data_IF_033078567427
#
_entry.id   IF_033078567427
#
_cell.length_a   1.000
_cell.length_b   1.000
_cell.length_c   1.000
_cell.angle_alpha   90.00
_cell.angle_beta   90.00
_cell.angle_gamma   90.00
#
_symmetry.space_group_name_H-M   'P 1'
#
loop_
_entity.id
_entity.type
_entity.pdbx_description
1 polymer ?
#
# COMPACT_ATOMS: atom_id res chain seq x y z
N UNK A 1 5.91 -16.53 3.78
CA UNK A 1 4.56 -17.04 3.36
C UNK A 1 4.21 -17.04 2.09
N UNK A 2 4.76 -17.76 1.08
CA UNK A 2 5.29 -17.73 -0.58
C UNK A 2 4.01 -17.89 -1.14
N UNK A 3 3.38 -16.65 -1.66
CA UNK A 3 2.57 -16.78 -2.94
C UNK A 3 3.16 -15.62 -3.44
N UNK A 4 3.81 -16.06 -4.81
CA UNK A 4 4.07 -15.18 -5.18
C UNK A 4 3.05 -14.99 -6.66
N UNK A 5 2.15 -13.85 -7.07
CA UNK A 5 1.10 -13.54 -7.23
C UNK A 5 2.17 -13.11 -9.42
N UNK A 6 1.75 -14.12 -9.84
CA UNK A 6 1.96 -13.72 -11.63
C UNK A 6 1.25 -12.77 -11.59
N UNK A 7 1.72 -11.52 -12.26
CA UNK A 7 1.65 -10.46 -12.89
C UNK A 7 1.95 -10.85 -14.30
N UNK A 8 1.03 -10.58 -15.21
CA UNK A 8 1.71 -10.69 -16.82
C UNK A 8 1.14 -9.27 -17.25
N UNK A 9 2.17 -9.11 -18.50
CA UNK A 9 2.33 -7.95 -19.06
C UNK A 9 1.09 -7.06 -19.33
N UNK A 10 0.11 -7.61 -19.57
CA UNK A 10 -1.13 -7.15 -20.17
C UNK A 10 -2.38 -7.27 -19.08
N UNK A 11 -2.11 -7.40 -17.86
CA UNK A 11 -2.98 -7.41 -16.40
C UNK A 11 -2.64 -6.81 -15.38
N UNK A 12 -4.05 -5.89 -15.08
CA UNK A 12 -3.73 -5.25 -14.12
C UNK A 12 -4.30 -6.32 -12.41
N UNK A 13 -3.70 -6.13 -11.59
CA UNK A 13 -4.88 -6.77 -10.34
C UNK A 13 -4.79 -5.41 -9.31
N UNK A 14 -6.42 -5.51 -9.34
CA UNK A 14 -6.99 -4.50 -8.32
C UNK A 14 -7.34 -5.40 -7.31
N UNK A 15 -7.31 -4.51 -6.04
CA UNK A 15 -7.43 -5.23 -4.71
C UNK A 15 -8.47 -3.77 -3.96
N UNK A 16 -9.24 -4.24 -3.65
CA UNK A 16 -10.47 -3.65 -2.98
C UNK A 16 -10.67 -3.85 -0.94
N UNK A 17 -10.20 -3.21 -0.57
CA UNK A 17 -9.66 -2.99 0.88
C UNK A 17 -11.75 -2.73 0.77
N UNK A 18 -12.45 -3.67 1.66
CA UNK A 18 -13.68 -3.11 2.49
C UNK A 18 -13.57 -2.83 3.97
N UNK A 19 -13.18 -1.32 4.00
CA UNK A 19 -12.42 -1.15 5.37
C UNK A 19 -13.46 -1.06 6.85
N UNK A 20 -14.59 -1.12 6.23
CA UNK A 20 -15.93 -1.44 7.30
C UNK A 20 -15.42 -3.08 7.90
N UNK A 21 -15.27 -4.20 7.05
CA UNK A 21 -14.69 -5.44 7.51
C UNK A 21 -13.38 -5.33 8.33
N UNK A 22 -12.87 -4.45 8.60
CA UNK A 22 -12.05 -4.37 9.66
C UNK A 22 -12.01 -3.66 10.83
N UNK A 23 -11.54 -5.08 11.86
CA UNK A 23 -11.24 -4.41 13.03
C UNK A 23 -10.29 -3.03 13.98
N UNK A 24 -10.24 -2.32 14.54
CA UNK A 24 -8.74 -1.87 14.52
C UNK A 24 -8.16 -2.78 15.87
N UNK A 25 -8.58 -3.11 16.36
CA UNK A 25 -8.16 -4.57 17.29
C UNK A 25 -6.79 -5.39 16.52
N UNK A 26 -7.43 -5.58 15.33
CA UNK A 26 -7.00 -6.72 14.14
C UNK A 26 -5.35 -5.76 13.60
N UNK A 27 -5.39 -4.80 13.90
CA UNK A 27 -4.27 -4.05 13.08
C UNK A 27 -3.31 -3.82 14.27
N UNK A 28 -3.34 -3.85 15.07
CA UNK A 28 -2.41 -3.48 16.74
C UNK A 28 -1.39 -4.18 16.05
N UNK A 29 -1.20 -5.28 15.99
CA UNK A 29 0.38 -5.81 15.66
C UNK A 29 0.93 -5.36 14.34
N UNK A 30 0.28 -4.84 13.37
CA UNK A 30 0.86 -4.27 12.09
C UNK A 30 1.29 -2.76 12.59
N UNK A 31 0.66 -2.34 13.18
CA UNK A 31 1.15 -0.90 13.65
C UNK A 31 2.47 -0.85 14.25
N UNK A 32 3.46 -2.21 14.10
CA UNK A 32 4.73 -2.20 14.52
C UNK A 32 5.38 -2.02 13.37
N UNK A 33 5.02 -2.50 11.76
CA UNK A 33 5.40 -2.16 10.59
C UNK A 33 5.31 -0.79 10.22
N UNK A 34 4.70 -0.10 10.68
CA UNK A 34 4.73 1.50 10.05
C UNK A 34 5.85 2.12 10.50
N UNK A 35 6.69 2.87 9.76
CA UNK A 35 7.65 3.35 10.53
C UNK A 35 7.60 4.21 11.56
N UNK A 36 8.46 5.11 12.41
CA UNK A 36 8.67 5.96 13.28
C UNK A 36 7.75 7.58 12.88
N UNK A 37 7.97 8.14 11.25
CA UNK A 37 7.39 9.04 10.61
C UNK A 37 6.24 9.06 10.29
N UNK A 38 5.72 7.53 10.11
CA UNK A 38 4.34 7.55 9.96
C UNK A 38 3.06 7.21 10.92
N UNK A 39 3.46 6.37 11.63
CA UNK A 39 3.27 6.58 13.44
C UNK A 39 2.82 8.30 13.54
N UNK A 40 3.80 8.99 14.04
CA UNK A 40 3.75 10.31 14.22
C UNK A 40 2.30 11.50 13.09
N UNK A 41 2.22 11.09 11.72
CA UNK A 41 1.22 11.44 11.23
C UNK A 41 -0.42 11.01 11.20
N UNK A 42 -0.15 9.86 11.87
CA UNK A 42 -1.19 8.95 12.13
C UNK A 42 -1.69 9.70 13.68
N UNK A 43 -0.98 9.92 14.35
CA UNK A 43 -1.22 10.51 15.73
C UNK A 43 -1.49 11.91 16.00
N UNK A 44 -1.38 12.34 15.43
CA UNK A 44 -1.31 13.49 14.48
C UNK A 44 -3.33 13.84 14.10
N UNK A 45 -3.86 12.99 13.66
CA UNK A 45 -4.92 13.01 13.58
C UNK A 45 -5.86 12.78 14.43
N UNK A 46 -7.60 13.37 14.06
CA UNK A 46 -8.06 13.94 15.49
C UNK A 46 -9.10 12.88 15.45
N UNK A 47 -9.59 12.13 14.29
CA UNK A 47 -11.16 11.79 14.13
C UNK A 47 -10.15 9.92 14.07
N UNK A 48 -10.85 9.53 15.07
CA UNK A 48 -10.45 7.67 14.86
C UNK A 48 -10.36 7.11 14.10
N UNK A 49 -11.94 7.14 13.17
CA UNK A 49 -12.14 6.32 12.02
C UNK A 49 -11.33 6.90 11.05
N UNK A 50 -10.78 7.87 10.98
CA UNK A 50 -9.97 8.32 9.62
C UNK A 50 -8.70 7.88 10.52
N UNK A 51 -8.64 7.77 11.62
CA UNK A 51 -6.69 7.07 11.75
C UNK A 51 -6.90 5.95 11.31
N UNK A 52 -7.78 5.08 11.94
CA UNK A 52 -8.21 3.53 11.39
C UNK A 52 -8.29 3.30 9.74
N UNK A 53 -8.53 4.09 9.45
CA UNK A 53 -8.62 4.18 7.60
C UNK A 53 -7.11 4.33 7.12
N UNK A 54 -6.57 5.49 8.16
CA UNK A 54 -4.91 5.74 7.59
C UNK A 54 -3.85 4.40 7.69
N UNK A 55 -4.24 3.88 9.04
CA UNK A 55 -3.41 2.52 9.32
C UNK A 55 -3.22 1.30 8.20
N UNK A 56 -4.89 1.09 7.99
CA UNK A 56 -5.39 0.32 7.24
C UNK A 56 -4.95 0.26 5.36
N UNK A 57 -4.44 1.52 5.39
CA UNK A 57 -4.41 1.83 4.00
C UNK A 57 -2.85 1.53 4.07
N UNK A 58 -1.95 1.58 5.29
CA UNK A 58 -0.91 1.57 4.95
C UNK A 58 -0.20 0.21 4.97
N UNK A 59 -1.17 -0.72 5.66
CA UNK A 59 -0.66 -1.84 6.31
C UNK A 59 -0.98 -3.00 5.01
N UNK A 60 -2.23 -2.28 4.06
CA UNK A 60 -2.73 -3.41 3.19
C UNK A 60 -2.11 -2.67 1.96
N UNK A 61 -1.27 -1.90 1.64
CA UNK A 61 -0.78 -1.79 0.90
C UNK A 61 0.72 -2.34 1.04
N UNK A 62 1.08 -2.42 2.16
CA UNK A 62 2.61 -3.35 2.28
C UNK A 62 2.65 -4.60 2.12
N UNK A 63 1.28 -5.16 2.37
CA UNK A 63 0.64 -6.92 1.78
C UNK A 63 0.59 -6.93 0.67
N UNK A 64 -0.19 -5.83 0.29
CA UNK A 64 -0.13 -6.31 -1.02
C UNK A 64 0.89 -5.73 -2.25
N UNK A 65 1.94 -5.14 -1.78
CA UNK A 65 3.31 -4.91 -2.58
C UNK A 65 3.91 -6.36 -2.76
N UNK A 66 4.05 -6.75 -1.29
CA UNK A 66 4.74 -8.10 -0.84
C UNK A 66 4.06 -9.31 -1.53
N UNK A 67 3.03 -8.97 -2.48
CA UNK A 67 2.76 -10.24 -3.03
C UNK A 67 3.33 -10.25 -4.50
N UNK A 68 3.63 -9.22 -4.76
CA UNK A 68 4.18 -8.68 -6.00
C UNK A 68 5.97 -8.53 -5.94
N UNK A 69 6.54 -8.45 -5.07
CA UNK A 69 7.71 -7.97 -5.19
C UNK A 69 8.51 -9.47 -3.76
N UNK A 70 9.93 -9.45 -3.63
CA UNK A 70 10.32 -10.35 -2.67
C UNK A 70 10.94 -9.38 -1.04
N UNK A 71 9.41 -8.84 -0.75
CA UNK A 71 10.30 -7.83 0.13
C UNK A 71 8.69 -7.60 1.13
N UNK A 72 9.05 -8.47 2.56
CA UNK A 72 8.65 -8.31 3.35
C UNK A 72 7.46 -7.00 3.99
N UNK A 73 6.54 -7.16 4.59
CA UNK A 73 5.72 -5.70 4.64
C UNK A 73 6.24 -4.79 5.38
N UNK A 74 6.89 -5.49 6.37
CA UNK A 74 8.11 -4.22 7.33
C UNK A 74 8.88 -3.67 6.85
N UNK A 75 9.81 -4.37 5.96
CA UNK A 75 10.59 -3.66 5.36
C UNK A 75 10.24 -2.50 4.52
N UNK A 76 8.96 -2.37 3.73
CA UNK A 76 8.50 -1.55 2.82
C UNK A 76 8.54 0.13 3.74
N UNK A 77 9.35 0.88 2.51
CA UNK A 77 9.71 2.59 3.44
C UNK A 77 8.86 3.15 1.94
N UNK A 78 7.85 4.61 2.00
CA UNK A 78 7.39 5.23 1.20
C UNK A 78 7.43 6.68 1.63
N UNK A 79 7.95 7.22 0.47
CA UNK A 79 7.79 8.77 0.54
C UNK A 79 6.60 9.21 0.17
N UNK A 80 6.15 10.19 0.85
CA UNK A 80 4.79 11.00 0.43
C UNK A 80 4.94 12.09 0.10
N UNK A 81 4.09 12.26 -0.98
CA UNK A 81 4.20 13.36 -1.79
C UNK A 81 3.49 14.49 -1.09
N UNK A 82 3.47 15.81 -1.94
CA UNK A 82 2.69 17.15 -1.27
C UNK A 82 1.20 16.70 -1.04
N UNK A 83 0.76 15.28 -1.80
CA UNK A 83 -0.68 14.82 -1.67
C UNK A 83 -1.12 13.72 -1.22
N UNK A 84 0.34 13.48 -0.16
CA UNK A 84 -0.32 12.15 0.44
C UNK A 84 -0.48 10.49 -0.35
N UNK A 85 0.27 10.98 -1.60
CA UNK A 85 0.58 9.84 -2.18
C UNK A 85 1.75 8.95 -2.03
N UNK A 86 1.62 7.96 -1.64
CA UNK A 86 2.71 7.49 -1.59
C UNK A 86 3.58 6.97 -2.46
N UNK A 87 4.82 6.59 -2.17
CA UNK A 87 5.82 6.04 -3.45
C UNK A 87 6.83 5.02 -2.51
N UNK A 88 6.75 4.30 -3.37
CA UNK A 88 8.11 3.12 -2.74
C UNK A 88 9.33 4.02 -2.50
N UNK A 89 10.00 3.60 -1.95
CA UNK A 89 11.85 4.51 -1.55
C UNK A 89 12.70 3.52 -2.48
N UNK A 90 12.29 2.79 -2.46
CA UNK A 90 12.86 1.36 -4.07
C UNK A 90 12.76 1.83 -5.32
N UNK A 91 13.53 2.26 -6.32
CA UNK A 91 13.29 1.96 -7.51
C UNK A 91 13.17 1.13 -8.06
N UNK A 92 13.52 0.41 -7.51
CA UNK A 92 13.84 -1.20 -8.30
C UNK A 92 12.81 -1.86 -8.63
N UNK A 93 11.66 -1.31 -8.47
CA UNK A 93 10.47 -2.49 -8.18
C UNK A 93 9.64 -2.83 -9.85
N UNK A 94 9.23 -4.27 -9.92
CA UNK A 94 9.19 -4.70 -11.25
C UNK A 94 7.54 -4.31 -11.06
N UNK A 95 6.86 -4.00 -10.19
CA UNK A 95 5.77 -3.63 -10.66
C UNK A 95 5.33 -1.91 -10.34
N UNK A 96 4.40 -1.40 -11.33
CA UNK A 96 3.69 -0.18 -11.07
C UNK A 96 2.20 -0.47 -9.71
N UNK A 97 2.67 0.92 -9.10
CA UNK A 97 1.09 0.54 -8.32
C UNK A 97 0.53 2.47 -8.04
N UNK A 98 -0.83 2.33 -8.14
CA UNK A 98 -1.68 3.38 -7.39
C UNK A 98 -2.66 3.16 -6.16
N UNK A 99 -3.06 4.06 -5.81
CA UNK A 99 -3.95 3.48 -4.79
C UNK A 99 -4.85 5.12 -4.85
N UNK A 100 -5.70 4.39 -4.68
CA UNK A 100 -7.33 5.82 -4.75
C UNK A 100 -8.17 5.23 -3.42
N UNK A 101 -8.83 6.19 -3.38
CA UNK A 101 -9.82 6.22 -2.12
C UNK A 101 -11.13 6.72 -2.61
N UNK A 102 -12.53 6.05 -2.37
CA UNK A 102 -14.01 6.02 -2.84
C UNK A 102 -15.00 7.29 -1.79
N UNK A 103 -15.10 8.24 -2.32
CA UNK A 103 -15.82 9.58 -1.60
C UNK A 103 -17.33 9.14 -1.22
N UNK A 104 -17.48 7.89 -0.90
CA UNK A 104 -18.64 6.93 -0.86
C UNK A 104 -19.00 6.31 0.20
N UNK A 105 -17.64 5.74 0.53
CA UNK A 105 -17.35 4.42 1.68
C UNK A 105 -16.30 4.13 1.60
N UNK A 106 -15.65 3.21 3.24
CA UNK A 106 -14.90 3.10 3.92
C UNK A 106 -13.92 1.95 2.78
N UNK A 107 -13.53 2.74 1.72
CA UNK A 107 -12.64 1.68 0.40
C UNK A 107 -11.55 2.01 0.02
N UNK A 108 -10.30 1.26 -0.05
CA UNK A 108 -8.66 1.82 -1.08
C UNK A 108 -9.05 0.54 -1.87
N UNK A 109 -9.03 1.38 -3.39
CA UNK A 109 -8.91 0.38 -4.13
C UNK A 109 -6.54 0.17 -4.47
N UNK A 110 -5.97 -0.89 -4.45
CA UNK A 110 -4.74 -0.45 -5.12
C UNK A 110 -4.80 -1.30 -6.61
N UNK A 111 -4.33 -0.96 -7.10
CA UNK A 111 -3.64 -1.14 -8.84
C UNK A 111 -2.74 -1.82 -8.81
N UNK A 112 -1.67 -2.99 -9.03
CA UNK A 112 -0.51 -3.16 -9.75
C UNK A 112 -0.60 -3.43 -11.22
N UNK A 113 0.30 -2.97 -11.51
CA UNK A 113 0.46 -3.16 -13.25
C UNK A 113 2.18 -3.54 -13.78
N UNK A 114 2.59 -4.77 -13.97
CA UNK A 114 4.32 -4.68 -14.43
C UNK A 114 4.75 -3.51 -15.06
N UNK A 115 6.04 -3.46 -14.76
CA UNK A 115 6.94 -2.02 -14.82
C UNK A 115 7.39 -2.09 -16.46
N UNK A 116 6.72 -1.89 -17.40
CA UNK A 116 7.91 -1.76 -18.32
C UNK A 116 9.02 -0.84 -18.55
N UNK A 117 10.34 -1.81 -18.19
CA UNK A 117 11.23 -0.82 -19.18
C UNK A 117 11.28 -0.68 -20.57
N UNK A 118 11.09 0.10 -20.89
CA UNK A 118 11.27 0.81 -22.41
C UNK A 118 12.44 0.60 -23.12
N UNK A 119 12.89 -0.54 -23.36
CA UNK A 119 14.06 0.01 -24.13
C UNK A 119 14.58 0.30 -24.78
N UNK A 120 14.16 1.68 -24.86
CA UNK A 120 14.66 2.68 -26.18
C UNK A 120 15.88 2.16 -26.33
N UNK A 121 16.27 1.32 -27.32
CA UNK A 121 17.08 1.29 -28.06
C UNK A 121 17.86 1.99 -28.65
N UNK A 122 19.16 2.97 -28.91
CA UNK A 122 19.50 3.87 -29.19
C UNK A 122 20.34 2.82 -30.39
#
# INVERSE_FOLDING_TARGET
MESDIDLNENEIHCWLVKTDQFSPSLLVEDLKFLPCNERQRIDKCECLNNKNEMILARVMLRYALSLYEDVPPEQWQFDFGRNGKPRASTEQLRIQFNISHSGGGLQLLFAAIMKLELMLRK
#
